data_IF_343485068868
#
_entry.id   IF_343485068868
#
_cell.length_a   1.000
_cell.length_b   1.000
_cell.length_c   1.000
_cell.angle_alpha   90.00
_cell.angle_beta   90.00
_cell.angle_gamma   90.00
#
_symmetry.space_group_name_H-M   'P 1'
#
loop_
_entity.id
_entity.type
_entity.pdbx_description
1 polymer ?
#
# COMPACT_ATOMS: atom_id res chain seq x y z
N UNK A 1 48.07 -8.28 20.55
CA UNK A 1 46.62 -8.77 20.06
C UNK A 1 47.66 -10.33 19.46
N UNK A 2 46.93 -11.01 19.89
CA UNK A 2 47.03 -12.93 19.34
C UNK A 2 45.74 -12.86 18.48
N UNK A 3 46.23 -13.42 17.19
CA UNK A 3 45.36 -14.07 16.46
C UNK A 3 45.32 -15.07 16.47
N UNK A 4 44.51 -16.01 16.54
CA UNK A 4 44.00 -17.42 16.49
C UNK A 4 43.23 -17.69 15.22
N UNK A 5 43.71 -18.01 13.81
CA UNK A 5 43.68 -18.71 13.04
C UNK A 5 42.75 -19.46 12.84
N UNK A 6 41.14 -20.12 12.75
CA UNK A 6 40.80 -21.15 12.83
C UNK A 6 40.26 -21.05 11.45
N UNK A 7 40.49 -22.47 10.57
CA UNK A 7 39.82 -22.66 9.51
C UNK A 7 38.32 -23.87 9.84
N UNK A 8 38.09 -24.11 11.21
CA UNK A 8 37.06 -24.89 11.28
C UNK A 8 37.15 -24.87 12.93
N UNK A 9 35.52 -24.47 13.73
CA UNK A 9 35.62 -24.76 14.91
C UNK A 9 34.36 -25.80 15.35
N UNK A 10 34.99 -27.05 15.59
CA UNK A 10 33.85 -28.37 15.86
C UNK A 10 34.38 -28.61 17.36
N UNK A 11 33.07 -29.23 18.05
CA UNK A 11 33.02 -29.77 19.02
C UNK A 11 33.94 -30.82 19.28
N UNK A 12 34.55 -31.10 19.80
CA UNK A 12 35.26 -32.03 20.23
C UNK A 12 34.58 -33.62 20.31
N UNK A 13 33.33 -33.83 20.77
CA UNK A 13 32.92 -35.55 21.10
C UNK A 13 31.97 -35.53 19.49
N UNK A 14 32.15 -34.48 18.45
CA UNK A 14 30.81 -34.55 17.61
C UNK A 14 29.65 -34.99 17.80
N UNK A 15 29.13 -34.88 19.17
CA UNK A 15 27.65 -34.84 19.37
C UNK A 15 27.22 -33.83 20.04
N UNK A 16 27.39 -32.25 19.60
CA UNK A 16 26.60 -31.04 19.56
C UNK A 16 27.48 -30.36 18.29
N UNK A 17 26.57 -28.80 18.86
CA UNK A 17 27.09 -27.73 18.40
C UNK A 17 28.42 -27.01 19.16
N UNK A 18 29.55 -26.67 18.33
CA UNK A 18 30.40 -25.54 18.93
C UNK A 18 29.95 -24.25 19.57
N UNK A 19 29.99 -23.97 21.23
CA UNK A 19 29.68 -23.38 21.94
C UNK A 19 30.61 -22.55 21.58
N UNK A 20 30.19 -20.70 21.50
CA UNK A 20 31.34 -19.77 21.50
C UNK A 20 30.62 -19.05 23.13
N UNK A 21 31.07 -18.93 24.66
CA UNK A 21 31.04 -18.41 25.29
C UNK A 21 31.63 -16.47 25.16
N UNK A 22 30.87 -16.10 25.87
CA UNK A 22 30.80 -14.39 25.89
C UNK A 22 30.53 -13.87 24.91
N UNK A 23 31.46 -12.41 24.65
CA UNK A 23 30.68 -11.39 23.46
C UNK A 23 31.42 -11.84 22.03
N UNK A 24 31.12 -12.41 21.28
CA UNK A 24 31.38 -12.41 20.10
C UNK A 24 31.53 -10.79 18.67
N UNK A 25 32.29 -10.55 18.44
CA UNK A 25 32.03 -9.60 17.73
C UNK A 25 32.41 -10.12 15.77
N UNK A 26 31.54 -10.26 14.56
CA UNK A 26 31.98 -10.37 13.61
C UNK A 26 32.21 -9.18 12.85
N UNK A 27 33.34 -9.01 12.17
CA UNK A 27 33.84 -7.67 12.00
C UNK A 27 34.24 -7.97 10.28
N UNK A 28 33.03 -8.31 9.34
CA UNK A 28 33.54 -8.73 7.94
C UNK A 28 32.65 -7.66 7.36
N UNK A 29 33.20 -7.55 5.92
CA UNK A 29 32.05 -6.47 4.89
C UNK A 29 31.45 -7.37 4.01
N UNK A 30 31.24 -9.24 4.58
CA UNK A 30 31.12 -9.75 3.50
C UNK A 30 29.63 -10.14 4.40
N UNK A 31 29.39 -11.24 5.11
CA UNK A 31 27.99 -11.66 5.60
C UNK A 31 28.08 -12.79 6.53
N UNK A 32 27.36 -13.09 7.69
CA UNK A 32 27.26 -13.64 8.53
C UNK A 32 26.02 -15.35 7.70
N UNK A 33 26.47 -16.60 7.48
CA UNK A 33 25.37 -16.95 6.71
C UNK A 33 24.97 -18.12 7.98
N UNK A 34 23.60 -17.75 8.17
CA UNK A 34 22.56 -18.59 9.30
C UNK A 34 22.45 -20.29 8.79
N UNK A 35 22.57 -21.12 10.06
CA UNK A 35 22.57 -22.64 9.29
C UNK A 35 20.87 -22.13 8.49
N UNK A 36 20.55 -23.26 7.27
CA UNK A 36 19.93 -22.95 6.54
C UNK A 36 18.82 -24.54 6.76
N UNK A 37 17.76 -24.77 6.17
CA UNK A 37 17.16 -26.05 5.70
C UNK A 37 15.99 -25.79 5.56
N UNK A 38 14.84 -26.98 5.45
CA UNK A 38 13.41 -27.05 5.70
C UNK A 38 12.79 -27.45 6.50
N UNK A 39 11.45 -26.91 6.54
CA UNK A 39 10.72 -26.90 7.72
C UNK A 39 10.63 -27.94 8.37
N UNK A 40 10.92 -29.00 7.76
CA UNK A 40 11.08 -30.23 8.02
C UNK A 40 12.63 -30.57 8.77
N UNK A 41 13.18 -29.81 8.28
CA UNK A 41 14.62 -29.94 9.44
C UNK A 41 14.70 -29.20 10.36
N UNK A 42 13.93 -28.87 10.98
CA UNK A 42 14.04 -28.18 12.07
C UNK A 42 14.76 -28.95 13.43
N UNK A 43 15.21 -28.54 14.49
CA UNK A 43 16.11 -29.45 15.49
C UNK A 43 14.57 -30.11 16.02
N UNK A 44 15.01 -31.20 16.76
CA UNK A 44 13.75 -31.70 17.54
C UNK A 44 13.85 -31.44 18.52
N UNK A 45 14.90 -30.63 19.55
CA UNK A 45 14.85 -30.08 20.54
C UNK A 45 15.37 -28.58 20.40
N UNK A 46 14.58 -27.75 19.96
CA UNK A 46 15.13 -26.43 19.74
C UNK A 46 14.85 -25.89 21.24
N UNK A 47 16.15 -24.74 21.28
CA UNK A 47 16.51 -23.85 22.09
C UNK A 47 16.04 -22.66 21.94
N UNK A 48 15.71 -22.00 22.87
CA UNK A 48 15.03 -20.29 22.93
C UNK A 48 16.16 -19.58 22.39
N UNK A 49 16.11 -18.57 21.19
CA UNK A 49 16.60 -17.73 20.51
C UNK A 49 17.78 -18.71 19.31
N UNK A 50 17.29 -19.74 18.96
CA UNK A 50 18.18 -20.42 17.85
C UNK A 50 17.35 -19.80 16.71
N UNK A 51 18.68 -19.03 15.64
CA UNK A 51 18.16 -18.39 14.73
C UNK A 51 19.28 -19.18 13.26
N UNK A 52 17.92 -19.69 12.26
CA UNK A 52 18.33 -20.48 11.50
C UNK A 52 17.41 -19.94 9.93
N UNK A 53 17.64 -19.98 8.81
CA UNK A 53 17.03 -19.48 7.27
C UNK A 53 16.25 -20.95 7.12
N UNK A 54 14.73 -20.54 6.70
CA UNK A 54 13.82 -21.72 6.18
C UNK A 54 14.06 -21.82 4.78
N UNK A 55 14.28 -22.78 4.07
CA UNK A 55 14.28 -22.74 2.44
C UNK A 55 12.69 -23.13 2.12
N UNK A 56 11.82 -23.30 2.70
CA UNK A 56 10.38 -23.05 2.36
C UNK A 56 9.88 -22.12 2.37
N UNK A 57 9.99 -21.30 3.51
CA UNK A 57 9.37 -20.19 3.17
C UNK A 57 10.36 -18.77 3.11
N UNK A 58 11.26 -19.15 2.94
CA UNK A 58 12.16 -17.86 2.23
C UNK A 58 12.83 -17.03 3.43
N UNK A 59 12.38 -17.56 4.46
CA UNK A 59 12.29 -16.50 5.89
C UNK A 59 13.29 -17.07 6.68
N UNK A 60 14.42 -16.15 7.76
CA UNK A 60 14.76 -16.05 8.69
C UNK A 60 13.87 -16.29 9.77
N UNK A 61 14.08 -17.83 10.38
CA UNK A 61 13.04 -17.70 11.59
C UNK A 61 14.06 -18.07 12.41
N UNK A 62 13.28 -17.62 14.19
CA UNK A 62 13.84 -18.19 15.32
C UNK A 62 13.05 -18.53 16.36
N UNK A 63 13.29 -19.62 16.79
CA UNK A 63 12.92 -20.10 18.23
C UNK A 63 12.53 -19.27 19.26
N UNK A 64 11.14 -19.29 19.77
CA UNK A 64 11.04 -18.27 20.96
C UNK A 64 10.80 -18.88 22.21
N UNK A 65 11.27 -20.17 22.53
CA UNK A 65 10.40 -21.24 23.49
C UNK A 65 9.56 -22.00 23.49
N UNK A 66 8.36 -21.73 22.61
CA UNK A 66 7.31 -22.37 22.24
C UNK A 66 7.01 -23.05 20.74
N UNK A 67 7.28 -21.82 19.63
CA UNK A 67 7.51 -22.21 18.27
C UNK A 67 8.39 -21.65 17.74
N UNK A 68 8.68 -21.90 15.82
CA UNK A 68 9.82 -21.17 15.26
C UNK A 68 8.34 -20.05 14.87
N UNK A 69 9.07 -18.58 14.98
CA UNK A 69 8.50 -17.87 14.23
C UNK A 69 9.35 -16.97 13.44
N UNK A 70 8.98 -16.08 12.22
CA UNK A 70 9.70 -16.16 11.07
C UNK A 70 10.30 -14.52 11.69
N UNK A 71 11.28 -14.20 10.82
CA UNK A 71 12.25 -12.65 11.40
C UNK A 71 11.44 -12.02 10.15
N UNK A 72 9.96 -11.91 10.21
CA UNK A 72 10.07 -10.74 8.85
C UNK A 72 10.47 -9.47 8.82
N UNK A 73 11.34 -9.11 8.26
CA UNK A 73 11.74 -7.92 8.09
C UNK A 73 10.43 -7.10 7.82
N UNK A 74 9.77 -6.85 8.68
CA UNK A 74 8.84 -5.26 8.00
C UNK A 74 9.81 -4.43 8.16
N UNK A 75 9.90 -4.33 6.42
CA UNK A 75 10.70 -3.41 5.57
C UNK A 75 9.43 -2.08 6.20
N UNK A 76 9.81 -1.52 7.18
CA UNK A 76 9.70 -0.34 7.70
C UNK A 76 10.16 0.78 6.60
N UNK A 77 10.68 0.24 5.32
CA UNK A 77 11.14 1.10 4.44
C UNK A 77 9.59 1.15 3.52
N UNK A 78 8.49 0.74 3.94
CA UNK A 78 7.56 0.89 3.38
C UNK A 78 6.29 1.13 3.76
N UNK A 79 6.74 1.57 5.18
CA UNK A 79 5.56 2.49 5.83
C UNK A 79 6.35 3.93 6.15
N UNK A 80 5.57 4.75 5.32
CA UNK A 80 5.50 6.12 5.45
C UNK A 80 5.57 6.73 6.94
N UNK A 81 6.03 6.02 7.79
CA UNK A 81 5.97 5.96 8.77
C UNK A 81 4.27 5.32 9.50
N UNK A 82 3.95 5.65 10.84
CA UNK A 82 2.49 5.29 11.45
C UNK A 82 1.69 6.56 10.75
N UNK A 83 1.85 7.57 10.22
CA UNK A 83 1.19 8.42 9.25
C UNK A 83 -0.43 7.97 8.41
N UNK A 84 -1.46 8.64 9.00
CA UNK A 84 -2.26 8.63 7.66
C UNK A 84 -2.74 9.95 7.35
N UNK A 85 -2.58 10.73 5.99
CA UNK A 85 -2.71 12.03 5.98
C UNK A 85 -4.34 12.11 5.02
N UNK A 86 -4.61 13.15 5.47
CA UNK A 86 -6.15 13.03 4.54
C UNK A 86 -6.17 14.73 4.24
N UNK A 87 -6.53 14.73 2.95
CA UNK A 87 -6.79 16.01 2.26
C UNK A 87 -8.47 16.18 2.58
N UNK A 88 -8.93 17.63 3.22
CA UNK A 88 -10.40 17.73 3.92
C UNK A 88 -11.51 17.87 2.85
N UNK A 89 -10.59 18.70 1.50
CA UNK A 89 -11.40 19.01 0.63
C UNK A 89 -12.27 19.70 0.86
N UNK A 90 -13.56 19.27 1.52
CA UNK A 90 -14.64 20.16 1.49
C UNK A 90 -15.27 20.57 3.38
N UNK A 91 -15.55 21.33 3.67
CA UNK A 91 -15.30 21.73 5.13
C UNK A 91 -17.18 21.82 5.44
N UNK A 92 -17.76 21.90 4.75
CA UNK A 92 -18.79 22.39 4.64
C UNK A 92 -19.79 23.42 4.38
N UNK A 93 -18.55 24.37 4.09
CA UNK A 93 -19.12 25.38 3.50
C UNK A 93 -18.15 26.11 2.28
N UNK A 94 -16.92 25.56 2.05
CA UNK A 94 -15.82 25.91 1.11
C UNK A 94 -15.02 24.71 0.96
N UNK A 95 -14.40 24.81 -0.20
CA UNK A 95 -13.22 23.66 -0.47
C UNK A 95 -11.92 24.29 0.31
N UNK A 96 -11.21 23.54 0.45
CA UNK A 96 -9.88 23.47 1.69
C UNK A 96 -8.92 22.50 0.60
N UNK A 97 -7.43 23.49 0.89
CA UNK A 97 -6.75 22.95 0.30
C UNK A 97 -5.59 22.06 1.69
N UNK A 98 -5.94 21.93 3.18
CA UNK A 98 -5.79 21.69 3.92
C UNK A 98 -5.54 20.15 4.18
N UNK A 99 -4.36 19.70 4.44
CA UNK A 99 -3.98 18.49 4.83
C UNK A 99 -3.55 17.75 6.43
N UNK A 100 -4.18 17.11 6.86
CA UNK A 100 -4.60 16.47 8.36
C UNK A 100 -3.55 15.56 8.65
N UNK A 101 -3.04 14.93 8.99
CA UNK A 101 -2.64 13.62 9.86
C UNK A 101 -2.80 13.34 10.98
N UNK A 102 -2.68 11.95 11.28
CA UNK A 102 -3.38 10.91 12.45
C UNK A 102 -1.76 10.34 12.67
N UNK A 103 -1.63 9.97 14.02
CA UNK A 103 -0.62 8.98 14.39
C UNK A 103 -1.20 7.69 14.46
N UNK A 104 -1.13 6.68 12.97
CA UNK A 104 -1.97 5.11 13.04
C UNK A 104 -1.89 4.69 14.68
N UNK A 105 -1.33 4.22 15.31
CA UNK A 105 -0.73 3.86 16.58
C UNK A 105 -1.26 4.02 17.40
N UNK A 106 -1.51 5.43 17.43
CA UNK A 106 -1.94 6.19 18.88
C UNK A 106 -3.35 6.42 18.62
N UNK A 107 -3.95 6.47 20.13
CA UNK A 107 -5.03 7.78 19.54
C UNK A 107 -5.44 8.63 19.82
N UNK A 108 -6.07 9.70 19.13
CA UNK A 108 -5.82 11.19 19.16
C UNK A 108 -6.64 11.83 18.13
N UNK A 109 -6.84 13.02 18.40
CA UNK A 109 -7.30 14.12 16.94
C UNK A 109 -6.17 14.09 16.00
N UNK A 110 -6.43 14.55 14.71
CA UNK A 110 -5.87 15.16 13.68
C UNK A 110 -5.06 16.28 13.91
N UNK A 111 -4.08 15.97 13.19
CA UNK A 111 -2.97 17.37 13.68
C UNK A 111 -2.59 17.74 11.87
N UNK A 112 -2.19 19.19 12.12
CA UNK A 112 -2.34 19.85 10.78
C UNK A 112 -0.80 19.45 9.93
N UNK A 113 -0.90 18.99 8.87
CA UNK A 113 0.20 18.46 8.12
C UNK A 113 0.50 19.59 7.44
N UNK A 114 -0.33 20.58 6.86
CA UNK A 114 0.37 21.71 5.50
C UNK A 114 -0.72 21.63 4.88
N UNK A 115 -0.54 21.95 3.64
CA UNK A 115 -1.88 22.23 2.41
C UNK A 115 -0.79 22.28 0.84
N UNK A 116 -2.24 21.40 0.49
CA UNK A 116 -2.07 21.55 -1.22
C UNK A 116 -1.62 22.42 -1.87
N UNK A 117 -1.03 22.72 -3.27
CA UNK A 117 -0.93 23.81 -4.01
C UNK A 117 -2.32 24.77 -4.41
N UNK A 118 -2.94 23.69 -4.51
CA UNK A 118 -4.11 24.45 -4.88
C UNK A 118 -5.35 23.69 -4.72
N UNK A 119 -6.44 24.09 -3.72
CA UNK A 119 -7.59 24.77 -3.06
C UNK A 119 -8.44 24.06 -3.95
N UNK A 120 -8.91 22.83 -3.81
CA UNK A 120 -9.69 21.61 -4.46
C UNK A 120 -10.35 20.61 -3.47
N UNK A 121 -11.58 19.76 -4.04
CA UNK A 121 -12.27 19.06 -3.72
C UNK A 121 -12.29 17.42 -4.39
N UNK A 122 -12.60 16.29 -4.18
CA UNK A 122 -12.54 15.43 -4.86
C UNK A 122 -11.54 14.84 -5.89
N UNK A 123 -10.36 14.94 -4.80
CA UNK A 123 -9.23 14.09 -5.26
C UNK A 123 -8.85 12.49 -5.25
N UNK A 124 -8.77 12.26 -6.03
CA UNK A 124 -7.73 10.66 -6.35
C UNK A 124 -6.94 10.39 -5.40
N UNK A 125 -6.10 10.12 -3.97
CA UNK A 125 -5.13 9.97 -3.77
C UNK A 125 -4.28 8.36 -3.67
N UNK A 126 -3.14 8.08 -3.86
CA UNK A 126 -2.17 6.92 -3.63
C UNK A 126 -0.93 7.36 -2.76
N UNK A 127 0.22 6.65 -2.44
CA UNK A 127 0.84 6.60 -1.43
C UNK A 127 1.83 5.15 -1.65
N UNK A 128 3.15 5.90 -1.61
CA UNK A 128 4.27 4.95 -1.58
C UNK A 128 4.19 4.94 0.16
N UNK A 129 5.41 4.34 0.59
CA UNK A 129 6.46 4.26 1.68
C UNK A 129 6.67 5.51 2.36
N UNK A 130 6.72 6.56 1.40
CA UNK A 130 7.94 8.15 1.96
C UNK A 130 6.95 8.88 0.91
N UNK A 131 6.17 8.81 0.33
CA UNK A 131 5.28 9.83 -0.50
C UNK A 131 3.92 9.84 -0.57
N UNK A 132 2.73 10.44 -0.06
CA UNK A 132 1.57 10.94 -0.52
C UNK A 132 1.40 12.01 -1.79
N UNK A 133 0.08 11.08 -2.68
CA UNK A 133 -0.18 11.60 -3.78
C UNK A 133 -1.22 12.57 -3.87
N UNK A 134 -1.85 13.86 -4.26
CA UNK A 134 -3.35 13.59 -4.68
C UNK A 134 -3.24 14.76 -6.02
N UNK A 135 -4.43 13.82 -7.05
CA UNK A 135 -3.92 14.74 -8.36
C UNK A 135 -5.81 14.48 -8.64
N UNK A 136 -6.19 15.58 -9.55
CA UNK A 136 -7.39 16.05 -10.02
C UNK A 136 -8.59 16.55 -8.79
N UNK A 137 -9.31 17.01 -9.03
CA UNK A 137 -10.17 17.43 -8.12
C UNK A 137 -11.07 18.81 -8.90
N UNK A 138 -11.82 19.25 -7.97
CA UNK A 138 -12.80 20.29 -8.37
C UNK A 138 -12.56 21.89 -7.32
N UNK A 139 -11.89 22.76 -8.48
CA UNK A 139 -11.55 24.17 -7.73
C UNK A 139 -12.24 24.37 -7.12
N UNK A 140 -11.90 25.80 -6.65
CA UNK A 140 -12.80 27.33 -6.45
C UNK A 140 -13.42 27.61 -7.26
N UNK A 141 -12.74 28.01 -9.02
CA UNK A 141 -13.18 28.65 -10.30
C UNK A 141 -14.51 27.59 -10.66
N UNK A 142 -14.95 26.64 -10.39
CA UNK A 142 -15.41 25.74 -10.43
C UNK A 142 -14.93 25.03 -11.72
N UNK A 143 -14.34 24.81 -11.94
CA UNK A 143 -13.04 23.71 -13.01
C UNK A 143 -12.61 22.70 -12.25
N UNK A 144 -12.24 21.38 -13.08
CA UNK A 144 -12.02 20.41 -12.62
C UNK A 144 -10.26 20.49 -13.05
N UNK A 145 -9.34 20.53 -12.02
CA UNK A 145 -7.92 20.15 -12.12
C UNK A 145 -7.25 18.81 -12.87
N UNK A 146 -6.03 19.22 -13.55
CA UNK A 146 -5.19 17.96 -13.62
C UNK A 146 -3.93 17.91 -12.43
N UNK A 147 -3.81 18.85 -11.69
CA UNK A 147 -2.87 19.25 -11.16
C UNK A 147 -2.69 17.39 -10.37
N UNK A 148 -1.61 17.30 -10.11
CA UNK A 148 -1.05 16.19 -9.21
C UNK A 148 0.39 17.23 -8.49
N UNK A 149 -0.45 16.67 -6.72
CA UNK A 149 0.24 17.50 -5.66
C UNK A 149 1.04 16.17 -4.76
N UNK A 150 2.15 16.26 -4.62
CA UNK A 150 2.85 15.21 -3.18
C UNK A 150 3.30 15.87 -2.22
N UNK A 151 3.56 15.18 -0.88
CA UNK A 151 4.63 15.73 0.42
C UNK A 151 5.09 14.51 0.41
N UNK A 152 6.61 14.63 1.35
CA UNK A 152 7.02 13.70 2.06
C UNK A 152 6.39 13.06 2.76
N UNK A 153 5.87 11.96 3.72
CA UNK A 153 5.16 11.78 4.65
C UNK A 153 5.90 11.90 5.78
N UNK A 154 7.01 11.94 5.98
CA UNK A 154 7.70 11.45 7.28
C UNK A 154 7.74 13.27 8.15
N UNK A 155 8.01 13.98 6.98
CA UNK A 155 7.95 15.41 7.56
C UNK A 155 6.89 16.41 6.78
N UNK A 156 5.82 17.27 8.39
CA UNK A 156 5.23 17.73 7.84
C UNK A 156 5.38 19.06 6.75
N UNK A 157 4.39 19.67 5.99
CA UNK A 157 4.89 20.99 5.41
C UNK A 157 3.94 20.40 3.95
N UNK A 158 4.13 21.95 3.40
CA UNK A 158 3.04 22.09 2.52
C UNK A 158 3.61 20.86 1.48
N UNK A 159 2.55 20.75 0.76
CA UNK A 159 2.78 20.07 -0.46
C UNK A 159 3.38 20.50 -1.49
N UNK A 160 4.22 19.96 -2.82
CA UNK A 160 5.10 20.28 -3.59
C UNK A 160 4.10 19.23 -4.85
N UNK A 161 4.34 20.89 -5.88
CA UNK A 161 4.05 20.11 -7.55
C UNK A 161 4.81 19.07 -8.15
N UNK A 162 3.95 17.78 -7.99
CA UNK A 162 4.60 16.54 -8.74
C UNK A 162 4.60 16.92 -10.31
N UNK A 163 3.81 17.22 -11.23
CA UNK A 163 3.22 17.17 -12.02
C UNK A 163 1.84 17.10 -12.79
N UNK A 164 1.15 16.55 -13.50
CA UNK A 164 -0.12 16.95 -14.41
C UNK A 164 -0.74 15.51 -15.10
N UNK A 165 -2.18 15.23 -14.74
CA UNK A 165 -2.81 14.23 -15.34
C UNK A 165 -2.98 14.72 -16.82
N UNK A 166 -3.27 13.75 -17.53
CA UNK A 166 -3.46 13.96 -19.13
C UNK A 166 -4.67 14.89 -19.50
N UNK A 167 -5.49 14.64 -18.28
CA UNK A 167 -7.03 15.33 -18.23
C UNK A 167 -7.49 15.72 -16.52
N UNK A 168 -8.65 16.95 -17.07
CA UNK A 168 -8.75 17.29 -15.51
C UNK A 168 -10.39 16.40 -15.47
N UNK A 169 -9.98 16.06 -14.09
CA UNK A 169 -11.62 15.33 -13.38
C UNK A 169 -11.57 15.56 -11.95
N UNK A 170 -12.92 15.10 -11.33
CA UNK A 170 -12.72 15.11 -10.01
C UNK A 170 -13.70 13.82 -9.79
N UNK A 171 -13.62 13.12 -8.53
CA UNK A 171 -14.21 12.09 -7.97
C UNK A 171 -13.66 11.25 -9.02
N UNK A 172 -12.52 10.84 -8.84
CA UNK A 172 -11.75 9.54 -9.34
C UNK A 172 -11.44 8.85 -8.30
N UNK A 173 -10.83 7.90 -8.45
CA UNK A 173 -9.96 7.25 -7.17
C UNK A 173 -8.63 7.27 -7.35
N UNK A 174 -7.78 6.95 -6.83
CA UNK A 174 -6.32 6.49 -6.67
C UNK A 174 -6.12 5.19 -5.86
N UNK A 175 -5.05 4.24 -6.07
CA UNK A 175 -4.41 3.17 -6.11
C UNK A 175 -2.85 3.37 -6.63
N UNK A 176 -1.99 2.52 -5.33
CA UNK A 176 -0.69 2.36 -5.62
C UNK A 176 0.36 1.02 -5.09
N UNK A 177 1.04 0.40 -5.78
CA UNK A 177 1.92 0.02 -4.70
C UNK A 177 3.12 0.88 -4.17
N UNK A 178 4.47 0.27 -3.91
CA UNK A 178 5.71 1.04 -3.50
C UNK A 178 5.66 2.02 -4.68
N UNK A 179 6.04 1.38 -5.90
CA UNK A 179 6.89 2.34 -7.07
C UNK A 179 5.91 3.35 -7.99
N UNK A 180 4.37 2.74 -8.27
CA UNK A 180 3.54 3.17 -9.32
C UNK A 180 1.88 3.44 -8.64
N UNK A 181 1.90 5.18 -8.74
CA UNK A 181 0.60 5.70 -8.70
C UNK A 181 -0.09 5.26 -9.56
N UNK A 182 -1.72 4.94 -9.26
CA UNK A 182 -2.50 5.19 -10.62
C UNK A 182 -3.49 5.77 -10.27
N UNK A 183 -4.10 6.95 -11.00
CA UNK A 183 -5.48 7.62 -10.92
C UNK A 183 -6.19 7.16 -12.17
N UNK A 184 -7.90 7.19 -11.84
CA UNK A 184 -8.67 6.32 -12.82
C UNK A 184 -9.99 7.03 -12.46
N UNK A 185 -10.88 6.96 -13.52
CA UNK A 185 -12.29 7.37 -14.03
C UNK A 185 -12.32 8.79 -13.21
N UNK A 186 -14.02 9.26 -12.88
CA UNK A 186 -13.42 10.41 -12.45
C UNK A 186 -15.08 10.90 -13.20
N UNK A 187 -15.04 12.40 -12.96
CA UNK A 187 -16.35 13.31 -13.61
C UNK A 187 -16.04 14.29 -14.01
N UNK A 188 -15.47 14.45 -15.73
CA UNK A 188 -16.61 13.62 -16.57
C UNK A 188 -16.79 12.57 -16.39
N UNK A 189 -17.40 11.38 -16.77
CA UNK A 189 -17.58 10.40 -16.43
C UNK A 189 -16.99 9.68 -17.34
N UNK A 190 -15.26 9.27 -17.26
CA UNK A 190 -14.20 8.61 -17.83
C UNK A 190 -13.86 7.29 -17.52
N UNK A 191 -13.28 6.67 -18.42
CA UNK A 191 -12.45 5.25 -18.16
C UNK A 191 -10.84 5.08 -18.22
N UNK A 192 -10.33 6.22 -18.33
CA UNK A 192 -9.44 6.66 -18.47
C UNK A 192 -8.75 5.66 -17.01
N UNK A 193 -7.74 5.30 -16.99
CA UNK A 193 -5.95 4.82 -15.87
C UNK A 193 -5.04 5.44 -16.25
N UNK A 194 -4.19 6.43 -15.41
CA UNK A 194 -3.06 7.01 -16.04
C UNK A 194 -2.00 6.00 -14.58
N UNK A 195 -1.22 6.57 -14.78
CA UNK A 195 -0.35 6.05 -13.76
C UNK A 195 1.33 7.43 -13.42
N UNK A 196 1.70 7.20 -12.22
CA UNK A 196 3.17 8.06 -12.07
C UNK A 196 4.10 7.52 -11.37
N UNK A 197 5.63 7.19 -11.97
CA UNK A 197 6.42 6.94 -10.80
C UNK A 197 6.31 7.51 -9.85
N UNK A 198 6.12 6.86 -8.67
CA UNK A 198 5.71 7.64 -7.60
C UNK A 198 7.13 8.67 -7.05
N UNK A 199 8.26 7.99 -7.26
CA UNK A 199 9.81 8.39 -6.58
C UNK A 199 10.47 9.64 -7.49
N UNK A 200 9.86 9.95 -8.95
CA UNK A 200 10.67 10.83 -9.83
C UNK A 200 9.08 11.63 -10.47
N UNK A 201 9.32 12.90 -9.95
CA UNK A 201 8.00 13.77 -10.42
C UNK A 201 8.27 14.14 -12.10
N UNK A 202 7.23 14.51 -12.35
CA UNK A 202 6.55 14.39 -13.75
C UNK A 202 5.36 13.89 -13.91
N UNK A 203 4.86 14.37 -15.42
CA UNK A 203 3.51 14.01 -15.67
C UNK A 203 2.73 12.72 -15.60
N UNK A 204 1.80 12.52 -15.15
CA UNK A 204 0.91 10.81 -15.68
C UNK A 204 1.85 10.59 -16.80
N UNK A 205 1.37 9.05 -17.07
CA UNK A 205 1.19 8.60 -18.64
C UNK A 205 0.02 7.66 -18.50
N UNK A 206 -0.63 7.76 -19.86
CA UNK A 206 -1.22 6.28 -20.12
C UNK A 206 -1.17 5.07 -19.71
N UNK A 207 -2.04 4.13 -18.55
CA UNK A 207 -1.75 3.14 -18.09
C UNK A 207 -2.69 2.26 -19.24
N UNK A 208 -3.86 2.22 -19.24
CA UNK A 208 -5.44 1.95 -20.31
C UNK A 208 -6.42 2.45 -19.50
N UNK A 209 -7.04 1.92 -19.44
CA UNK A 209 -8.80 2.15 -20.28
C UNK A 209 -9.37 0.89 -18.46
N UNK A 210 -10.46 1.57 -17.83
CA UNK A 210 -11.49 0.55 -17.20
C UNK A 210 -12.28 -0.28 -17.94
N UNK A 211 -12.96 -0.88 -17.66
CA UNK A 211 -14.11 -2.14 -18.48
C UNK A 211 -15.38 -1.23 -18.33
N UNK A 212 -15.67 0.03 -17.91
CA UNK A 212 -16.42 0.78 -18.01
C UNK A 212 -16.24 2.22 -17.59
N UNK A 213 -16.86 3.71 -18.37
CA UNK A 213 -17.17 4.51 -17.76
C UNK A 213 -17.60 5.08 -16.26
N UNK A 214 -17.05 5.82 -15.28
CA UNK A 214 -17.47 5.72 -14.10
C UNK A 214 -16.75 7.36 -13.33
N UNK A 215 -17.30 7.30 -12.06
CA UNK A 215 -16.74 8.46 -11.27
C UNK A 215 -17.28 7.83 -10.21
N UNK A 216 -17.07 8.63 -8.93
CA UNK A 216 -17.51 8.22 -7.66
C UNK A 216 -16.83 6.87 -7.43
N UNK A 217 -16.30 6.36 -7.81
CA UNK A 217 -15.34 5.05 -7.80
C UNK A 217 -13.84 4.62 -7.13
N UNK A 218 -14.18 3.83 -6.12
CA UNK A 218 -12.78 3.81 -5.68
C UNK A 218 -11.99 2.77 -5.54
N UNK A 219 -10.51 2.55 -4.99
CA UNK A 219 -9.93 1.24 -5.40
C UNK A 219 -8.93 1.04 -4.35
N UNK A 220 -9.03 -0.22 -4.37
CA UNK A 220 -7.24 -0.92 -3.62
C UNK A 220 -6.53 -1.64 -4.09
N UNK A 221 -5.22 -1.43 -3.35
CA UNK A 221 -4.61 -2.86 -3.88
C UNK A 221 -3.68 -3.59 -3.36
N UNK A 222 -3.15 -4.53 -3.71
CA UNK A 222 -1.61 -4.84 -2.73
C UNK A 222 -0.37 -4.26 -3.77
N UNK A 223 0.83 -5.33 -3.47
CA UNK A 223 1.59 -4.81 -3.96
C UNK A 223 2.06 -5.34 -5.63
N UNK A 224 1.04 -5.96 -6.07
CA UNK A 224 0.79 -6.83 -7.70
C UNK A 224 -0.76 -6.32 -8.06
N UNK A 225 -1.38 -6.31 -7.97
CA UNK A 225 -3.02 -5.78 -8.32
C UNK A 225 -3.37 -4.51 -7.81
N UNK A 226 -4.39 -3.89 -8.47
CA UNK A 226 -4.77 -2.80 -7.78
C UNK A 226 -6.84 -3.30 -8.77
N UNK A 227 -7.32 -2.46 -8.06
CA UNK A 227 -8.89 -3.28 -7.65
C UNK A 227 -9.84 -1.99 -8.13
N UNK A 228 -10.47 -1.50 -9.09
CA UNK A 228 -11.55 -0.51 -9.01
C UNK A 228 -13.04 -1.39 -9.21
N UNK A 229 -13.50 -0.79 -7.89
CA UNK A 229 -14.38 -0.53 -7.60
C UNK A 229 -15.86 0.16 -7.43
N UNK A 230 -16.94 -0.36 -8.03
CA UNK A 230 -18.24 0.16 -8.28
C UNK A 230 -18.12 1.67 -8.72
N UNK A 231 -19.02 2.50 -8.31
CA UNK A 231 -18.78 3.96 -8.99
C UNK A 231 -20.20 4.47 -9.93
N UNK A 232 -20.36 5.43 -10.52
CA UNK A 232 -21.81 6.34 -10.92
C UNK A 232 -21.37 5.76 -12.83
N UNK A 233 -22.10 5.86 -13.09
CA UNK A 233 -23.57 5.41 -12.93
C UNK A 233 -23.37 4.23 -12.21
N UNK A 234 -24.77 3.95 -11.18
CA UNK A 234 -24.30 2.51 -9.93
C UNK A 234 -24.25 1.70 -10.46
N UNK A 235 -22.75 0.53 -10.20
CA UNK A 235 -23.15 -0.32 -10.50
C UNK A 235 -22.11 -1.55 -9.32
N UNK A 236 -22.05 -2.59 -9.57
CA UNK A 236 -21.16 -3.66 -8.60
C UNK A 236 -20.10 -4.23 -8.97
N UNK A 237 -19.53 -3.66 -10.64
CA UNK A 237 -18.30 -4.19 -10.92
C UNK A 237 -17.37 -3.90 -9.99
N UNK A 238 -16.64 -4.70 -10.28
CA UNK A 238 -14.91 -4.78 -9.70
C UNK A 238 -13.94 -5.50 -10.59
N UNK A 239 -13.24 -4.36 -11.15
CA UNK A 239 -12.34 -4.43 -12.00
C UNK A 239 -11.09 -4.63 -11.62
N UNK A 240 -9.94 -5.40 -12.45
CA UNK A 240 -8.19 -5.61 -11.49
C UNK A 240 -7.33 -4.93 -12.90
N UNK A 241 -6.15 -4.42 -12.68
CA UNK A 241 -5.45 -4.46 -13.01
C UNK A 241 -3.94 -5.36 -12.37
N UNK A 242 -2.76 -5.71 -13.31
CA UNK A 242 -1.24 -5.77 -12.88
C UNK A 242 -0.68 -4.50 -12.95
N UNK A 243 -0.33 -3.70 -11.71
CA UNK A 243 0.40 -2.45 -11.22
C UNK A 243 1.63 -2.00 -12.36
N UNK A 244 2.04 -3.46 -12.30
CA UNK A 244 3.46 -3.25 -13.41
C UNK A 244 3.67 -3.61 -14.65
N UNK A 245 2.37 -3.99 -15.25
CA UNK A 245 1.86 -4.12 -16.16
C UNK A 245 1.06 -3.29 -17.08
N UNK A 246 1.34 -2.29 -18.02
CA UNK A 246 0.46 -1.51 -18.67
C UNK A 246 -0.52 -2.22 -19.79
N UNK A 247 -1.66 -1.56 -19.60
CA UNK A 247 -2.90 -2.32 -20.03
C UNK A 247 -4.35 -1.98 -19.49
N UNK A 248 -5.45 -2.70 -20.35
CA UNK A 248 -6.77 -2.34 -19.96
C UNK A 248 -7.04 -3.23 -18.95
N UNK A 249 -7.69 -2.72 -17.80
CA UNK A 249 -8.29 -3.64 -16.65
C UNK A 249 -9.57 -4.47 -17.19
N UNK A 250 -9.46 -5.88 -16.40
CA UNK A 250 -9.81 -6.75 -16.48
C UNK A 250 -10.82 -7.40 -15.59
N UNK A 251 -11.76 -7.78 -15.87
CA UNK A 251 -13.01 -8.32 -14.99
C UNK A 251 -12.81 -8.97 -14.09
N UNK A 252 -12.98 -8.63 -12.64
CA UNK A 252 -12.34 -9.12 -11.25
C UNK A 252 -13.58 -10.15 -10.76
N UNK A 253 -14.71 -9.43 -11.11
CA UNK A 253 -16.32 -10.05 -10.50
C UNK A 253 -16.90 -8.94 -9.89
N UNK A 254 -17.88 -9.30 -9.01
CA UNK A 254 -19.16 -8.51 -8.33
C UNK A 254 -18.93 -7.92 -6.77
N UNK A 255 -19.41 -6.47 -6.32
CA UNK A 255 -20.03 -6.10 -5.26
C UNK A 255 -21.25 -6.91 -5.32
N UNK A 256 -21.63 -7.18 -3.59
CA UNK A 256 -23.45 -7.93 -3.40
C UNK A 256 -24.30 -7.05 -3.90
N UNK A 257 -23.85 -5.86 -3.97
CA UNK A 257 -24.74 -4.70 -3.63
C UNK A 257 -24.47 -3.76 -4.83
N UNK A 258 -24.62 -3.32 -6.14
CA UNK A 258 -24.98 -1.99 -6.68
C UNK A 258 -25.14 -1.16 -6.27
N UNK A 259 -23.42 -0.04 -5.77
CA UNK A 259 -23.09 1.25 -5.58
C UNK A 259 -22.16 2.12 -5.72
N UNK A 260 -22.54 3.23 -5.43
CA UNK A 260 -21.16 4.30 -5.38
C UNK A 260 -21.10 4.81 -4.56
N UNK A 261 -19.52 5.52 -4.53
CA UNK A 261 -19.42 6.63 -3.26
C UNK A 261 -18.80 5.26 -1.80
N UNK A 262 -18.10 4.65 -2.56
CA UNK A 262 -17.68 3.57 -1.64
C UNK A 262 -16.51 3.69 -0.81
N UNK A 263 -16.18 3.74 0.29
CA UNK A 263 -15.12 3.29 1.44
C UNK A 263 -14.43 2.37 0.91
N UNK A 264 -12.57 1.93 0.71
CA UNK A 264 -12.01 0.94 0.73
C UNK A 264 -10.89 1.03 0.99
N UNK A 265 -10.49 -0.03 1.80
CA UNK A 265 -9.08 -0.36 2.23
C UNK A 265 -8.64 -1.96 1.92
N UNK A 266 -7.28 -1.98 2.03
CA UNK A 266 -6.81 -3.61 2.33
C UNK A 266 -5.35 -4.14 2.85
N UNK A 267 -5.18 -5.11 2.54
CA UNK A 267 -4.10 -5.51 3.35
C UNK A 267 -3.36 -6.29 1.99
N UNK A 268 -2.22 -6.91 2.18
CA UNK A 268 -1.87 -7.62 0.88
C UNK A 268 -2.41 -8.89 0.50
N UNK A 269 -3.47 -9.07 1.09
CA UNK A 269 -4.18 -10.55 0.84
C UNK A 269 -5.96 -10.30 0.50
N UNK A 270 -6.44 -9.17 1.39
CA UNK A 270 -7.83 -9.15 1.49
C UNK A 270 -8.16 -7.41 0.83
N UNK A 271 -8.83 -7.35 0.27
CA UNK A 271 -9.75 -5.61 -0.40
C UNK A 271 -10.93 -5.60 0.58
N UNK A 272 -11.27 -4.39 1.02
CA UNK A 272 -12.50 -4.58 2.06
C UNK A 272 -13.33 -3.58 1.25
N UNK A 273 -14.82 -3.43 1.49
CA UNK A 273 -15.67 -2.36 0.72
C UNK A 273 -16.56 -1.93 1.57
N UNK A 274 -16.82 -0.96 1.86
CA UNK A 274 -17.94 -0.57 2.61
C UNK A 274 -18.52 0.72 2.61
N UNK A 275 -19.85 0.27 2.94
CA UNK A 275 -21.22 1.86 2.62
C UNK A 275 -21.19 1.94 1.28
N UNK A 276 -21.67 3.34 0.75
CA UNK A 276 -21.72 3.94 0.02
C UNK A 276 -23.10 3.63 -0.01
N UNK A 277 -24.08 4.21 -1.51
CA UNK A 277 -24.81 4.74 -1.95
C UNK A 277 -26.03 4.19 -2.81
N UNK A 278 -26.75 4.11 -3.16
CA UNK A 278 -28.22 3.59 -3.95
C UNK A 278 -29.47 2.46 -3.24
N UNK A 279 -30.53 3.60 -3.79
CA UNK A 279 -30.39 5.05 -3.88
C UNK A 279 -30.82 5.69 -2.67
N UNK A 280 -30.00 5.16 -1.68
CA UNK A 280 -29.98 5.29 0.10
C UNK A 280 -28.68 4.82 0.76
N UNK A 281 -28.06 5.70 1.41
CA UNK A 281 -26.79 5.43 2.20
C UNK A 281 -26.99 3.62 2.44
N UNK A 282 -25.83 3.09 2.50
CA UNK A 282 -25.97 1.45 2.42
C UNK A 282 -25.24 1.43 3.52
N UNK A 283 -25.25 0.30 4.28
CA UNK A 283 -24.37 -0.33 5.54
C UNK A 283 -23.32 -1.53 5.49
N UNK A 284 -23.50 -2.05 3.99
CA UNK A 284 -22.79 -3.34 3.31
C UNK A 284 -21.42 -3.30 3.55
N UNK A 285 -20.35 -4.20 4.12
CA UNK A 285 -19.79 -4.48 3.76
C UNK A 285 -19.17 -5.80 3.10
N UNK A 286 -18.09 -5.66 2.28
CA UNK A 286 -18.02 -6.25 1.18
C UNK A 286 -16.23 -6.84 1.16
N UNK A 287 -15.79 -7.94 0.69
CA UNK A 287 -14.61 -8.11 0.90
C UNK A 287 -14.28 -9.55 -0.34
N UNK A 288 -13.21 -9.16 -0.83
CA UNK A 288 -12.64 -9.89 -1.66
C UNK A 288 -10.99 -10.05 -1.17
N UNK A 289 -10.43 -11.46 -1.95
CA UNK A 289 -9.53 -12.26 -1.84
C UNK A 289 -8.39 -11.69 -3.17
N UNK A 290 -7.74 -10.39 -3.17
CA UNK A 290 -7.39 -9.80 -4.26
C UNK A 290 -6.23 -11.28 -5.23
N UNK A 291 -5.86 -11.92 -4.87
CA UNK A 291 -5.14 -12.39 -5.29
C UNK A 291 -5.98 -13.81 -6.52
N UNK A 292 -7.29 -13.98 -6.15
CA UNK A 292 -8.46 -14.50 -6.30
C UNK A 292 -9.51 -13.91 -7.18
N UNK A 293 -9.75 -14.12 -8.66
CA UNK A 293 -10.63 -13.57 -9.22
C UNK A 293 -12.23 -14.42 -9.06
N UNK A 294 -13.22 -13.36 -8.36
CA UNK A 294 -14.51 -13.79 -8.26
C UNK A 294 -15.29 -13.03 -6.92
N UNK A 295 -16.60 -12.74 -6.84
CA UNK A 295 -17.66 -12.19 -6.78
C UNK A 295 -16.82 -11.84 -4.94
N UNK A 296 -17.90 -10.65 -4.61
CA UNK A 296 -17.11 -10.18 -3.09
C UNK A 296 -18.14 -11.46 -2.10
N UNK A 297 -17.60 -11.09 -1.08
CA UNK A 297 -18.51 -11.75 -0.27
C UNK A 297 -19.15 -10.19 1.22
N UNK A 298 -19.88 -10.58 1.51
CA UNK A 298 -20.78 -10.02 3.01
C UNK A 298 -20.08 -10.24 3.96
#
# INVERSE_FOLDING_TARGET
MSRLNISRIQNENEDGSAAVSGISTFSSTAFLQAPRGTTAQRPENPQPGMIRFNTDSGHLEYYTGEFWDEALVANNTLDGGNRGIFHLGYNGSSRTNILEYITITTLGNSTDFGDLTVIRSGTGACSSSTRGLWANGYDVGPVNTNVIDYVTISSTGNAQDFGDTSYTTRDGGGLSNSTRGLFFGGQPTINNIEYVTITSTGNSVDFGDLTAIRSAITGCSNSTRGLFVGGTPVTNIIDYVTISTIGNAIDFGDLTVARGAIASCSNATRGVFGGGYNPVALNTIDFVTIASIGNAQD
#
